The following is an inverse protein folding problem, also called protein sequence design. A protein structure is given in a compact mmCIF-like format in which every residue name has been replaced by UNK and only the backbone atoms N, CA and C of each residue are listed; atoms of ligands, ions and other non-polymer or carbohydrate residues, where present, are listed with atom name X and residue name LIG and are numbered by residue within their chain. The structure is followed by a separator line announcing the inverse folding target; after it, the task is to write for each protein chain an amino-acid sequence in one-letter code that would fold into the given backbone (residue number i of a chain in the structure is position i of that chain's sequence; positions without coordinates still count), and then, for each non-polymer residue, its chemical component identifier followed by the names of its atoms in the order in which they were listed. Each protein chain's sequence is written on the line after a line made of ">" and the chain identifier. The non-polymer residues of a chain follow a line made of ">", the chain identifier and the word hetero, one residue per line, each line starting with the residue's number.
data_IF_912410541901
#
_entry.id   IF_912410541901
#
_cell.length_a   1.000
_cell.length_b   1.000
_cell.length_c   1.000
_cell.angle_alpha   90.00
_cell.angle_beta   90.00
_cell.angle_gamma   90.00
#
_symmetry.space_group_name_H-M   'P 1'
#
loop_
_entity.id
_entity.type
_entity.pdbx_description
1 polymer ?
#
# COMPACT_ATOMS: atom_id res chain seq x y z
N UNK A 1 -5.83 13.96 16.22
CA UNK A 1 -6.50 14.28 14.95
C UNK A 1 -7.59 14.08 14.94
N UNK A 2 -8.50 14.74 14.06
CA UNK A 2 -10.21 14.62 13.71
C UNK A 2 -10.15 12.73 13.59
N UNK A 3 -10.77 11.94 14.96
CA UNK A 3 -11.15 10.42 14.55
C UNK A 3 -11.47 10.05 13.28
N UNK A 4 -12.21 11.06 12.46
CA UNK A 4 -12.87 10.18 10.83
C UNK A 4 -12.03 10.41 10.61
N UNK A 5 -10.95 10.99 10.53
CA UNK A 5 -9.56 11.64 9.18
C UNK A 5 -8.76 9.95 10.02
N UNK A 6 -9.27 9.43 10.70
CA UNK A 6 -8.08 8.12 10.95
C UNK A 6 -8.78 6.77 10.66
N UNK A 7 -10.84 6.89 9.90
CA UNK A 7 -10.84 5.38 9.75
C UNK A 7 -10.71 5.23 8.13
N UNK A 8 -9.98 5.99 7.54
CA UNK A 8 -9.20 5.63 5.80
C UNK A 8 -7.93 4.63 5.90
N UNK A 9 -7.64 4.53 6.81
CA UNK A 9 -6.01 3.78 6.96
C UNK A 9 -5.98 2.61 7.84
N UNK A 10 -7.45 1.70 7.27
CA UNK A 10 -7.95 0.33 7.57
C UNK A 10 -6.53 -0.63 7.34
N UNK A 11 -5.95 -1.29 8.61
CA UNK A 11 -4.98 -2.29 8.57
C UNK A 11 -4.71 -3.43 7.49
N UNK A 12 -5.84 -3.67 6.95
CA UNK A 12 -6.15 -5.47 6.43
C UNK A 12 -5.64 -4.82 5.47
N UNK A 13 -5.86 -4.07 4.22
CA UNK A 13 -5.82 -4.15 2.90
C UNK A 13 -4.34 -3.64 2.27
N UNK A 14 -3.58 -3.55 1.09
CA UNK A 14 -2.98 -2.73 0.22
C UNK A 14 -3.39 -1.93 -0.63
N UNK A 15 -4.08 -1.35 -0.27
CA UNK A 15 -5.05 0.06 -1.34
C UNK A 15 -3.74 1.02 -1.19
N UNK A 16 -3.92 1.46 -2.38
CA UNK A 16 -2.85 3.27 -2.92
C UNK A 16 -3.16 3.89 -1.49
N UNK A 17 -4.56 4.54 -0.86
CA UNK A 17 -4.78 4.68 0.44
C UNK A 17 -3.91 4.27 1.45
N UNK A 18 -3.86 3.18 2.17
CA UNK A 18 -3.09 2.65 2.69
C UNK A 18 -1.63 2.85 2.43
N UNK A 19 -0.65 2.65 1.66
CA UNK A 19 0.56 3.24 1.29
C UNK A 19 0.56 4.36 1.46
N UNK A 20 -0.12 5.69 1.00
CA UNK A 20 -0.30 6.80 1.35
C UNK A 20 -0.27 7.25 2.94
N UNK A 21 -1.45 6.58 3.55
CA UNK A 21 -1.21 6.59 4.99
C UNK A 21 0.16 6.23 5.91
N UNK A 22 0.69 4.78 5.50
CA UNK A 22 1.82 4.55 5.68
C UNK A 22 2.92 5.56 5.68
N UNK A 23 2.97 5.75 4.45
CA UNK A 23 4.60 6.62 4.08
C UNK A 23 3.95 8.38 4.59
N UNK A 24 2.80 8.74 5.01
CA UNK A 24 2.40 9.74 5.87
C UNK A 24 2.58 9.84 7.52
N UNK A 25 2.58 8.68 7.77
CA UNK A 25 2.68 8.40 9.31
C UNK A 25 4.08 8.42 9.75
N UNK A 26 4.85 8.02 8.85
CA UNK A 26 6.36 7.65 9.23
C UNK A 26 6.68 8.76 8.79
N UNK A 27 6.33 9.95 8.27
CA UNK A 27 7.17 11.11 7.75
C UNK A 27 6.58 12.35 8.94
N UNK A 28 5.48 11.69 9.50
CA UNK A 28 4.58 12.77 10.73
C UNK A 28 5.53 12.13 12.30
N UNK A 29 5.78 10.44 12.41
CA UNK A 29 6.60 10.07 13.25
C UNK A 29 7.73 10.71 13.53
N UNK A 30 8.74 10.80 12.18
CA UNK A 30 10.16 11.25 11.94
C UNK A 30 10.03 13.03 12.70
N UNK A 31 8.82 13.68 12.06
CA UNK A 31 9.20 15.29 12.08
C UNK A 31 8.67 15.14 13.52
N UNK A 32 8.21 14.41 14.19
CA UNK A 32 7.78 14.25 15.56
C UNK A 32 8.78 14.38 16.46
N UNK A 33 9.97 13.01 16.18
CA UNK A 33 10.77 12.11 16.81
C UNK A 33 11.54 12.98 16.70
N UNK A 34 12.38 13.48 15.63
CA UNK A 34 13.66 14.39 15.25
C UNK A 34 13.38 16.10 16.52
N UNK A 35 12.06 16.28 16.54
CA UNK A 35 12.02 17.69 17.54
C UNK A 35 11.72 17.20 19.12
N UNK A 36 11.17 15.95 19.08
CA UNK A 36 11.63 15.02 20.46
C UNK A 36 12.86 14.71 20.96
N UNK A 37 13.64 14.21 20.01
CA UNK A 37 15.10 13.86 20.54
C UNK A 37 16.05 15.47 19.96
N UNK A 38 16.23 16.22 19.78
CA UNK A 38 16.69 17.87 19.79
C UNK A 38 16.71 18.47 21.15
N UNK A 39 15.69 18.51 21.46
CA UNK A 39 14.75 19.01 23.07
C UNK A 39 15.74 18.46 24.20
N UNK A 40 15.55 17.36 24.12
CA UNK A 40 15.86 16.09 24.59
C UNK A 40 17.56 16.05 24.99
N UNK A 41 18.04 16.11 23.50
CA UNK A 41 18.93 16.45 23.57
C UNK A 41 19.94 17.54 24.03
N UNK A 42 19.32 18.81 23.90
CA UNK A 42 19.14 20.15 24.61
C UNK A 42 19.91 19.60 25.54
N UNK A 43 18.54 19.36 26.57
CA UNK A 43 18.40 19.34 28.05
C UNK A 43 19.49 18.57 28.75
N UNK A 44 19.78 17.77 27.90
CA UNK A 44 20.93 16.38 28.39
C UNK A 44 22.57 17.24 28.17
N UNK A 45 22.81 17.92 26.95
CA UNK A 45 23.47 18.38 26.82
C UNK A 45 23.47 19.78 28.30
N UNK A 46 22.67 20.37 28.27
CA UNK A 46 22.69 21.53 29.51
C UNK A 46 22.91 21.07 31.34
N UNK A 47 22.50 20.26 31.09
CA UNK A 47 22.46 18.80 32.08
C UNK A 47 24.28 18.23 32.51
N UNK A 48 24.69 18.01 31.40
CA UNK A 48 26.28 17.71 31.19
C UNK A 48 27.04 18.87 31.69
N UNK A 49 27.23 19.90 30.88
CA UNK A 49 27.99 21.24 30.76
C UNK A 49 27.42 21.82 32.53
N UNK A 50 26.22 21.95 33.16
CA UNK A 50 26.36 22.27 34.18
C UNK A 50 26.77 21.91 35.41
N UNK A 51 26.98 20.30 35.19
CA UNK A 51 27.49 19.38 36.05
C UNK A 51 29.11 19.05 35.62
N UNK A 52 29.91 19.23 34.41
CA UNK A 52 30.91 19.68 34.16
C UNK A 52 31.94 20.61 34.93
N UNK A 53 31.31 21.87 34.70
CA UNK A 53 31.50 22.84 34.80
C UNK A 53 31.47 22.43 36.84
N UNK A 54 30.68 21.73 37.62
CA UNK A 54 30.42 21.78 39.31
C UNK A 54 31.53 20.56 39.18
N UNK A 55 31.89 19.71 38.34
CA UNK A 55 32.94 18.84 38.71
C UNK A 55 34.58 19.86 38.74
N UNK A 56 34.64 20.49 37.72
CA UNK A 56 35.49 21.60 37.19
C UNK A 56 36.26 22.55 38.38
N UNK A 57 34.85 22.89 38.90
CA UNK A 57 34.55 24.03 40.05
C UNK A 57 35.55 23.45 41.60
N UNK A 58 34.85 21.97 41.53
CA UNK A 58 35.25 21.08 42.91
C UNK A 58 36.54 20.95 42.53
N UNK A 59 37.57 20.40 41.37
CA UNK A 59 38.11 19.64 41.21
C UNK A 59 39.70 21.29 41.40
N UNK A 60 39.41 22.49 40.87
CA UNK A 60 40.51 23.15 41.13
C UNK A 60 40.27 23.93 42.46
N UNK A 61 38.92 23.95 43.17
CA UNK A 61 38.43 24.46 44.56
C UNK A 61 39.49 23.28 46.01
N UNK A 62 39.49 21.74 45.18
CA UNK A 62 40.00 20.80 45.78
C UNK A 62 41.73 20.55 45.78
N UNK A 63 41.92 21.10 44.19
CA UNK A 63 43.45 21.00 44.01
C UNK A 63 43.80 22.65 44.57
N UNK A 64 43.01 23.47 45.07
CA UNK A 64 43.99 24.33 45.59
C UNK A 64 44.24 24.51 47.25
N UNK A 65 43.16 23.73 47.77
CA UNK A 65 43.19 23.16 49.44
C UNK A 65 44.29 22.12 49.38
N UNK A 66 44.24 21.14 48.47
CA UNK A 66 44.97 20.43 48.39
C UNK A 66 46.52 20.38 47.92
N UNK A 67 46.88 21.23 47.36
CA UNK A 67 48.23 21.84 46.58
C UNK A 67 48.51 22.90 48.04
N UNK A 68 47.65 23.42 49.03
CA UNK A 68 48.00 24.13 49.90
C UNK A 68 48.19 23.16 51.06
N UNK A 69 48.21 21.91 50.88
CA UNK A 69 48.36 20.93 52.04
C UNK A 69 49.58 19.79 51.68
N UNK A 70 49.92 19.84 50.50
CA UNK A 70 50.95 18.48 49.83
C UNK A 70 52.08 19.40 49.81
N UNK A 71 51.66 20.86 50.13
CA UNK A 71 53.06 21.90 49.64
C UNK A 71 53.67 21.29 51.32
N UNK A 72 52.84 21.21 52.30
CA UNK A 72 53.22 20.99 53.60
C UNK A 72 54.09 19.37 53.82
N UNK A 73 53.01 18.55 52.83
CA UNK A 73 53.18 16.73 53.24
C UNK A 73 53.06 15.94 52.28
N UNK A 74 54.52 15.20 51.85
CA UNK A 74 53.76 13.62 51.13
C UNK A 74 54.27 13.27 50.13
N UNK A 75 55.02 12.23 49.62
CA UNK A 75 55.72 12.00 48.39
C UNK A 75 54.91 10.93 47.31
N UNK A 76 55.03 11.13 46.09
CA UNK A 76 54.04 10.96 45.31
C UNK A 76 53.64 9.60 44.35
N UNK A 77 55.22 8.41 44.81
CA UNK A 77 55.02 7.65 44.31
C UNK A 77 54.46 6.83 44.10
N UNK A 78 53.08 6.65 44.89
CA UNK A 78 52.51 5.21 44.90
C UNK A 78 51.26 4.96 43.59
N UNK A 79 51.03 6.24 43.52
CA UNK A 79 49.45 6.36 42.45
C UNK A 79 49.55 5.95 41.43
N UNK A 80 51.37 6.19 40.48
CA UNK A 80 51.08 5.82 39.27
C UNK A 80 51.34 4.48 38.33
N UNK A 81 51.11 3.63 39.58
CA UNK A 81 51.65 2.03 38.54
C UNK A 81 50.14 1.46 38.78
N UNK A 82 48.68 1.82 38.91
CA UNK A 82 47.67 1.61 38.28
C UNK A 82 46.96 1.35 37.42
N UNK A 83 47.18 2.41 36.51
CA UNK A 83 46.51 2.44 35.23
C UNK A 83 47.35 1.40 33.70
N UNK A 84 48.16 0.98 33.69
CA UNK A 84 49.27 0.42 32.81
C UNK A 84 48.63 -0.05 31.62
N UNK A 85 47.48 -0.92 31.55
CA UNK A 85 46.78 -1.41 30.42
C UNK A 85 45.73 -0.90 29.07
N UNK A 86 45.54 -0.50 29.04
CA UNK A 86 45.19 -0.14 27.78
C UNK A 86 45.89 1.03 26.61
N UNK A 87 45.92 0.94 25.38
CA UNK A 87 46.39 1.85 24.66
C UNK A 87 45.98 3.35 24.13
N UNK A 88 44.54 3.48 24.56
CA UNK A 88 44.08 4.45 24.42
C UNK A 88 44.06 5.20 25.90
N UNK A 89 45.07 4.68 26.55
CA UNK A 89 45.35 5.12 28.35
C UNK A 89 47.07 6.04 27.92
N UNK A 90 47.43 6.12 27.13
CA UNK A 90 49.26 5.98 26.81
C UNK A 90 48.91 7.21 26.67
N UNK A 91 48.13 8.13 25.24
CA UNK A 91 47.38 9.60 25.44
C UNK A 91 47.06 10.57 26.52
N UNK A 92 46.34 9.89 27.34
CA UNK A 92 45.93 10.29 28.21
C UNK A 92 46.84 10.62 29.49
N UNK A 93 47.74 9.55 29.69
CA UNK A 93 48.72 9.53 30.39
C UNK A 93 49.98 10.34 30.05
N UNK A 94 50.21 10.84 28.83
CA UNK A 94 51.48 11.64 28.67
C UNK A 94 50.81 12.97 28.61
N UNK A 95 49.78 13.30 28.47
CA UNK A 95 49.29 14.51 29.12
C UNK A 95 48.98 14.76 30.36
N UNK A 96 48.95 13.62 31.38
CA UNK A 96 49.11 13.75 32.86
C UNK A 96 50.01 14.04 33.78
N UNK A 97 51.81 13.31 32.79
CA UNK A 97 52.47 13.02 33.22
C UNK A 97 53.65 14.51 32.60
N UNK A 98 53.22 15.18 32.31
CA UNK A 98 53.83 16.17 31.58
C UNK A 98 52.82 17.46 30.76
N UNK A 99 51.50 17.27 30.99
CA UNK A 99 51.30 18.58 30.33
C UNK A 99 50.47 19.55 31.49
N UNK A 100 49.66 20.84 31.06
CA UNK A 100 49.03 21.71 31.55
C UNK A 100 47.70 20.72 32.02
N UNK A 101 47.49 20.86 33.87
CA UNK A 101 45.71 19.93 33.89
C UNK A 101 45.05 20.65 33.83
N UNK A 102 45.12 22.22 32.65
CA UNK A 102 44.11 22.88 31.87
C UNK A 102 43.57 21.94 30.41
N UNK A 103 44.74 21.55 29.95
CA UNK A 103 44.75 21.33 28.36
C UNK A 103 44.07 19.46 28.56
N UNK A 104 44.80 18.82 29.68
CA UNK A 104 43.96 17.35 30.02
C UNK A 104 42.71 17.64 30.56
N UNK A 105 42.21 18.69 31.04
CA UNK A 105 40.83 19.10 31.05
C UNK A 105 39.89 19.38 29.96
N UNK A 106 40.58 20.27 28.75
CA UNK A 106 40.11 20.59 27.50
C UNK A 106 39.73 19.57 26.82
N UNK A 107 41.55 18.35 26.41
CA UNK A 107 40.80 17.04 25.51
C UNK A 107 39.70 16.43 26.59
N UNK A 108 39.45 16.27 27.74
CA UNK A 108 38.54 15.22 28.20
C UNK A 108 37.33 15.79 28.02
N UNK A 109 36.80 17.04 28.37
CA UNK A 109 35.50 17.55 27.66
C UNK A 109 35.54 17.46 26.44
N UNK A 110 36.15 17.92 25.40
CA UNK A 110 36.01 17.81 24.01
C UNK A 110 35.94 16.46 23.50
N UNK A 111 36.26 15.65 23.81
CA UNK A 111 36.43 14.42 23.50
C UNK A 111 35.13 13.76 24.08
N UNK A 112 34.34 14.07 25.59
CA UNK A 112 33.23 13.70 26.10
C UNK A 112 32.36 13.88 25.06
N UNK A 113 32.00 15.72 24.78
CA UNK A 113 31.45 16.40 23.75
C UNK A 113 31.24 15.87 22.71
N UNK A 114 32.10 15.55 22.02
CA UNK A 114 32.33 14.65 20.73
C UNK A 114 31.23 13.10 21.06
N UNK A 115 31.98 12.63 22.07
CA UNK A 115 30.84 11.06 22.40
C UNK A 115 29.41 11.36 22.43
N UNK A 116 28.94 12.00 23.33
CA UNK A 116 27.75 12.63 23.45
C UNK A 116 27.45 13.25 21.74
N UNK A 117 27.66 13.59 20.99
CA UNK A 117 27.28 13.69 20.28
C UNK A 117 26.76 13.07 19.21
N UNK A 118 27.98 11.64 19.26
CA UNK A 118 27.94 10.58 18.45
C UNK A 118 27.12 9.64 18.88
N UNK A 119 26.70 9.61 20.56
CA UNK A 119 25.72 8.16 21.02
C UNK A 119 24.35 9.38 20.98
N UNK A 120 24.23 10.41 20.47
CA UNK A 120 22.84 11.31 20.45
C UNK A 120 22.47 10.42 19.09
N UNK A 121 23.50 10.86 17.67
CA UNK A 121 23.20 10.42 16.27
C UNK A 121 22.58 8.50 16.44
N UNK A 122 23.32 8.14 16.92
CA UNK A 122 23.28 6.28 17.47
C UNK A 122 22.05 6.32 17.98
N UNK A 123 21.31 6.61 19.09
CA UNK A 123 20.26 6.73 19.55
C UNK A 123 19.11 7.37 18.73
N UNK A 124 19.41 8.36 18.29
CA UNK A 124 18.36 8.43 16.83
C UNK A 124 18.10 7.99 16.02
N UNK A 125 19.31 7.54 14.97
CA UNK A 125 19.09 5.83 14.60
C UNK A 125 18.47 4.62 15.47
N UNK A 126 18.88 4.44 16.51
CA UNK A 126 17.99 3.47 16.91
C UNK A 126 16.88 3.49 17.59
N UNK A 127 16.21 4.59 17.90
CA UNK A 127 15.02 4.79 18.30
C UNK A 127 13.82 4.31 17.34
N UNK A 128 13.70 3.43 16.45
CA UNK A 128 12.61 3.55 15.83
C UNK A 128 12.37 1.75 14.99
N UNK A 129 13.54 0.85 15.21
CA UNK A 129 12.90 -0.43 15.18
C UNK A 129 12.35 -0.71 16.87
N UNK A 130 12.06 -1.67 16.52
CA UNK A 130 11.42 -2.22 17.87
C UNK A 130 12.90 -2.91 18.40
N UNK A 131 13.35 -3.95 18.08
CA UNK A 131 14.46 -4.65 18.37
C UNK A 131 15.59 -3.86 18.78
N UNK A 132 15.42 -2.98 17.96
CA UNK A 132 16.56 -1.89 17.93
C UNK A 132 16.53 -0.60 19.24
N UNK A 133 15.25 -0.73 19.39
CA UNK A 133 14.42 0.41 21.00
C UNK A 133 15.24 -0.66 21.90
N UNK A 134 14.67 -1.91 22.34
CA UNK A 134 15.01 -2.81 22.95
C UNK A 134 16.49 -2.94 23.12
N UNK A 135 17.15 -3.08 22.47
CA UNK A 135 18.83 -3.35 22.40
C UNK A 135 19.73 -2.35 23.09
N UNK A 136 18.67 -0.61 22.75
CA UNK A 136 19.39 0.64 22.68
C UNK A 136 18.83 0.75 24.43
N UNK A 137 18.00 0.31 24.78
CA UNK A 137 17.31 0.19 26.19
C UNK A 137 17.79 -0.39 27.02
N UNK A 138 18.18 -1.32 26.76
CA UNK A 138 18.86 -2.57 27.85
C UNK A 138 20.90 -2.12 27.56
N UNK A 139 21.22 -1.82 26.80
CA UNK A 139 22.36 -0.93 26.75
C UNK A 139 22.30 0.31 27.52
N UNK A 140 21.12 1.21 27.52
CA UNK A 140 20.89 2.47 28.47
C UNK A 140 20.72 1.96 30.10
N UNK A 141 20.15 0.83 30.50
CA UNK A 141 19.79 0.34 31.56
C UNK A 141 20.68 -0.11 31.93
N UNK A 142 22.03 -1.07 31.99
CA UNK A 142 23.39 -1.66 31.70
C UNK A 142 24.11 -0.52 32.09
N UNK A 143 24.04 0.39 31.68
CA UNK A 143 24.99 1.55 31.46
C UNK A 143 24.44 2.57 32.89
N UNK A 144 22.79 2.56 33.26
CA UNK A 144 22.80 3.38 34.26
C UNK A 144 22.82 2.44 35.48
N UNK A 145 22.79 1.34 35.53
CA UNK A 145 23.31 0.53 36.62
C UNK A 145 24.44 0.30 36.70
N UNK A 146 25.66 0.38 36.18
CA UNK A 146 27.06 0.05 36.29
C UNK A 146 27.71 1.81 37.09
N UNK A 147 27.01 2.30 36.16
CA UNK A 147 27.53 4.20 36.59
C UNK A 147 26.82 4.27 38.36
N UNK A 148 25.64 3.90 38.48
CA UNK A 148 25.30 3.87 40.13
C UNK A 148 25.68 3.08 41.24
N UNK A 149 26.28 1.73 40.81
CA UNK A 149 27.65 1.36 41.37
C UNK A 149 28.46 1.66 41.61
N UNK A 150 29.21 2.25 40.53
CA UNK A 150 30.28 3.00 40.41
C UNK A 150 30.47 4.38 41.06
N UNK A 151 29.89 4.64 42.10
CA UNK A 151 29.54 5.78 43.15
C UNK A 151 29.80 5.83 44.31
N UNK A 152 29.91 4.49 44.76
CA UNK A 152 29.49 3.96 46.48
C UNK A 152 31.13 3.43 46.75
N UNK A 153 31.90 3.21 46.46
CA UNK A 153 33.37 2.89 46.97
C UNK A 153 34.21 4.00 46.99
N UNK A 154 35.46 3.72 47.92
CA UNK A 154 36.42 5.07 48.12
C UNK A 154 37.16 5.86 47.05
N UNK A 155 37.26 4.53 45.93
CA UNK A 155 38.09 5.49 44.57
C UNK A 155 38.19 6.38 43.44
N UNK A 156 38.22 7.46 43.76
CA UNK A 156 37.53 8.20 42.93
C UNK A 156 38.07 8.05 41.61
N UNK A 157 39.22 7.96 41.42
CA UNK A 157 40.14 7.73 39.78
C UNK A 157 39.30 6.31 39.13
N UNK A 158 39.11 5.73 39.84
CA UNK A 158 39.25 3.72 39.21
C UNK A 158 37.61 3.63 38.96
N UNK A 159 36.64 4.75 39.71
CA UNK A 159 35.51 5.17 39.48
C UNK A 159 35.12 6.12 38.27
N UNK A 160 35.95 6.90 37.45
CA UNK A 160 35.73 7.72 36.52
C UNK A 160 36.79 7.11 35.92
N UNK A 161 37.19 6.12 35.47
CA UNK A 161 37.84 5.22 34.34
C UNK A 161 36.66 4.00 34.32
N UNK A 162 36.33 3.24 35.01
CA UNK A 162 35.05 2.23 35.16
C UNK A 162 33.75 3.07 34.22
N UNK A 163 33.29 4.52 34.65
CA UNK A 163 32.39 4.80 33.95
C UNK A 163 32.64 5.35 32.48
N UNK A 164 33.86 5.61 32.42
CA UNK A 164 34.34 5.82 30.63
C UNK A 164 34.19 4.54 29.92
N UNK A 165 34.78 3.36 30.53
CA UNK A 165 34.51 1.82 30.25
C UNK A 165 33.23 2.02 29.41
N UNK A 166 31.95 1.35 30.60
CA UNK A 166 30.85 1.57 29.92
C UNK A 166 30.21 2.47 28.91
N UNK A 167 30.69 4.47 28.93
CA UNK A 167 30.17 4.73 27.74
C UNK A 167 31.01 4.47 26.95
N UNK A 168 32.15 3.82 26.63
CA UNK A 168 32.51 3.52 24.78
C UNK A 168 32.09 1.75 24.66
N UNK A 169 31.26 0.99 25.81
CA UNK A 169 30.50 -0.19 25.65
C UNK A 169 29.37 0.27 25.31
N UNK A 170 28.57 1.53 25.59
CA UNK A 170 27.46 2.21 25.23
C UNK A 170 27.37 2.47 23.51
N UNK A 171 28.77 2.96 23.65
CA UNK A 171 28.68 3.54 22.24
C UNK A 171 29.17 2.60 20.98
N UNK A 172 29.23 1.19 20.99
CA UNK A 172 29.77 0.11 20.00
C UNK A 172 28.52 -0.17 20.23
N UNK A 173 27.39 -0.85 21.09
CA UNK A 173 26.17 -1.37 21.00
C UNK A 173 25.21 -0.33 20.36
N UNK A 174 24.97 0.75 20.35
CA UNK A 174 23.85 1.93 20.09
C UNK A 174 24.91 1.70 18.44
N UNK A 175 26.01 1.76 18.12
CA UNK A 175 26.68 2.09 16.62
C UNK A 175 26.50 0.75 16.05
N UNK A 176 26.31 -0.43 16.62
CA UNK A 176 26.00 -1.73 15.67
C UNK A 176 24.43 -2.17 15.74
N UNK A 177 23.67 -1.15 16.35
CA UNK A 177 22.51 -1.15 16.30
C UNK A 177 21.63 -0.01 15.40
N UNK A 178 22.49 1.21 15.17
CA UNK A 178 22.01 2.18 13.94
C UNK A 178 22.70 1.48 12.38
N UNK A 179 24.23 1.15 12.95
CA UNK A 179 24.36 0.58 11.18
C UNK A 179 24.04 -0.26 10.80
N UNK A 180 23.00 -1.10 10.98
CA UNK A 180 22.04 -2.39 10.26
C UNK A 180 20.97 -1.90 9.78
N UNK A 181 19.80 -1.63 9.54
CA UNK A 181 19.12 -0.53 8.70
C UNK A 181 18.30 0.40 9.27
N UNK A 182 18.42 1.46 8.59
CA UNK A 182 17.31 2.98 9.04
C UNK A 182 16.20 2.62 8.40
N UNK A 183 15.49 3.83 9.33
CA UNK A 183 13.95 3.40 8.97
C UNK A 183 13.59 3.87 7.44
N UNK A 184 14.00 4.63 6.37
CA UNK A 184 14.03 4.72 5.54
C UNK A 184 13.92 3.38 4.63
N UNK A 185 14.70 2.69 4.96
CA UNK A 185 14.88 0.97 4.24
C UNK A 185 14.05 0.12 4.57
N UNK A 186 13.30 -0.08 5.68
CA UNK A 186 12.11 -1.10 5.74
C UNK A 186 10.99 -0.18 5.79
N UNK A 187 10.94 0.96 5.12
CA UNK A 187 9.18 1.66 4.95
C UNK A 187 9.37 1.62 2.98
N UNK A 188 10.67 1.97 2.51
CA UNK A 188 11.04 1.65 1.31
C UNK A 188 10.40 0.51 0.82
N UNK A 189 11.21 -0.52 1.20
CA UNK A 189 10.97 -2.02 0.83
C UNK A 189 9.39 -2.14 1.34
N UNK A 190 8.40 -1.62 1.88
CA UNK A 190 7.21 -1.99 1.65
C UNK A 190 6.17 -1.23 0.87
N UNK A 191 7.09 0.28 0.76
CA UNK A 191 6.14 0.81 -0.33
C UNK A 191 6.43 0.10 -1.79
N UNK A 192 7.70 -0.48 -1.84
CA UNK A 192 8.19 -0.95 -3.17
C UNK A 192 7.18 -2.04 -3.45
N UNK A 193 7.43 -3.14 -2.13
CA UNK A 193 6.58 -4.36 -2.57
C UNK A 193 4.90 -4.04 -2.40
N UNK A 194 4.46 -3.20 -1.67
CA UNK A 194 3.02 -2.90 -2.28
C UNK A 194 2.97 -2.19 -3.72
N UNK A 195 3.54 -1.30 -4.31
CA UNK A 195 3.72 -0.72 -5.59
C UNK A 195 4.04 -2.25 -6.83
N UNK A 196 4.87 -3.07 -5.93
CA UNK A 196 4.95 -4.34 -7.08
C UNK A 196 3.91 -4.99 -7.11
N UNK A 197 2.90 -5.67 -6.10
CA UNK A 197 1.66 -6.06 -6.07
C UNK A 197 0.42 -5.49 -6.59
N UNK A 198 0.40 -3.90 -6.44
CA UNK A 198 -0.55 -3.16 -6.97
C UNK A 198 -0.13 -2.97 -8.56
N UNK A 199 0.74 -3.16 -9.11
CA UNK A 199 1.45 -3.03 -9.84
C UNK A 199 1.09 -4.35 -11.17
N UNK A 200 0.96 -5.45 -10.32
CA UNK A 200 0.43 -6.68 -10.58
C UNK A 200 -1.03 -6.76 -10.86
N UNK A 201 -1.86 -6.19 -9.46
CA UNK A 201 -3.04 -6.34 -9.75
C UNK A 201 -4.04 -5.32 -10.94
N UNK A 202 -3.67 -4.07 -11.14
CA UNK A 202 -3.19 -3.08 -12.25
C UNK A 202 -3.49 -3.91 -13.59
N UNK A 203 -2.44 -4.64 -13.84
CA UNK A 203 -1.73 -5.09 -14.87
C UNK A 203 -3.67 -6.19 -15.25
N UNK A 204 -3.61 -7.04 -14.60
CA UNK A 204 -4.81 -7.97 -14.37
C UNK A 204 -5.80 -7.09 -15.00
N UNK A 205 -6.24 -6.55 -14.04
CA UNK A 205 -7.66 -5.58 -14.19
C UNK A 205 -7.52 -4.98 -15.89
N UNK A 206 -6.44 -4.54 -16.44
CA UNK A 206 -6.09 -3.83 -17.60
C UNK A 206 -6.32 -4.86 -18.56
N UNK A 207 -5.86 -5.78 -18.26
CA UNK A 207 -6.06 -7.48 -19.38
C UNK A 207 -7.46 -7.70 -19.30
N UNK A 208 -7.91 -7.82 -18.11
CA UNK A 208 -9.50 -7.95 -17.87
C UNK A 208 -10.18 -7.01 -18.69
N UNK A 209 -10.38 -5.82 -18.37
CA UNK A 209 -11.31 -4.73 -19.51
C UNK A 209 -11.00 -4.60 -20.73
N UNK A 210 -9.35 -5.34 -20.87
CA UNK A 210 -9.12 -4.99 -22.51
C UNK A 210 -9.42 -6.68 -23.12
N UNK A 211 -9.96 -7.52 -22.50
CA UNK A 211 -10.85 -8.68 -23.36
C UNK A 211 -12.34 -7.95 -23.45
N UNK A 212 -12.72 -7.18 -22.62
CA UNK A 212 -14.29 -6.79 -22.37
C UNK A 212 -14.04 -6.12 -23.67
N UNK A 213 -13.18 -4.88 -23.91
CA UNK A 213 -13.31 -3.56 -24.77
C UNK A 213 -12.66 -4.49 -26.33
N UNK A 214 -12.27 -5.54 -26.35
CA UNK A 214 -12.19 -6.33 -27.62
C UNK A 214 -13.41 -7.12 -28.23
N UNK A 215 -14.08 -7.84 -27.29
CA UNK A 215 -15.43 -7.94 -27.67
C UNK A 215 -16.19 -6.91 -27.66
N UNK A 216 -16.05 -5.92 -27.36
CA UNK A 216 -17.28 -4.56 -27.53
C UNK A 216 -16.71 -4.00 -29.22
N UNK A 217 -15.33 -4.01 -29.37
CA UNK A 217 -15.07 -3.86 -30.40
C UNK A 217 -15.66 -4.28 -31.62
N UNK A 218 -15.59 -5.81 -31.50
CA UNK A 218 -15.97 -7.01 -32.33
C UNK A 218 -17.46 -6.74 -32.62
N UNK A 219 -18.26 -6.59 -31.60
CA UNK A 219 -20.04 -6.90 -32.24
C UNK A 219 -19.79 -5.51 -32.67
N UNK A 220 -19.29 -4.25 -32.31
CA UNK A 220 -19.53 -3.07 -33.32
C UNK A 220 -19.06 -3.03 -34.47
N UNK A 221 -17.91 -3.87 -35.19
CA UNK A 221 -17.72 -4.50 -36.35
C UNK A 221 -18.50 -4.98 -37.33
N UNK A 222 -18.93 -6.51 -36.53
CA UNK A 222 -20.31 -7.16 -36.99
C UNK A 222 -21.31 -6.22 -37.80
N UNK A 223 -21.81 -5.67 -36.55
CA UNK A 223 -23.41 -4.47 -37.19
C UNK A 223 -22.87 -3.72 -38.25
N UNK A 224 -21.57 -2.70 -38.09
CA UNK A 224 -21.26 -2.16 -38.93
C UNK A 224 -21.47 -3.00 -40.91
N UNK A 225 -20.60 -4.09 -40.58
CA UNK A 225 -20.78 -4.77 -41.98
C UNK A 225 -22.48 -5.29 -42.24
N UNK A 226 -23.45 -5.46 -41.19
CA UNK A 226 -24.69 -5.76 -41.66
C UNK A 226 -25.73 -4.84 -41.98
N UNK A 227 -25.12 -3.75 -41.42
CA UNK A 227 -26.16 -2.50 -42.36
C UNK A 227 -26.18 -1.99 -43.06
N UNK A 228 -25.59 -2.92 -44.56
CA UNK A 228 -24.91 -2.50 -45.47
C UNK A 228 -26.25 -3.09 -46.52
N UNK A 229 -26.70 -4.59 -46.65
CA UNK A 229 -27.41 -5.59 -47.77
C UNK A 229 -28.85 -5.54 -46.88
N UNK A 230 -29.35 -6.18 -45.51
CA UNK A 230 -30.57 -6.61 -45.65
C UNK A 230 -31.02 -6.12 -44.32
N UNK A 231 -31.44 -5.24 -44.79
CA UNK A 231 -32.53 -3.88 -43.86
C UNK A 231 -33.13 -3.65 -44.11
N UNK A 232 -34.07 -3.85 -45.01
CA UNK A 232 -35.55 -2.89 -45.70
C UNK A 232 -36.92 -3.97 -45.17
N UNK A 233 -36.97 -4.96 -44.87
CA UNK A 233 -38.14 -5.67 -44.25
C UNK A 233 -38.32 -6.12 -42.84
N UNK A 234 -37.11 -5.56 -41.83
CA UNK A 234 -37.11 -5.31 -40.07
C UNK A 234 -38.47 -5.21 -39.63
N UNK A 235 -39.29 -5.99 -38.97
CA UNK A 235 -40.24 -6.18 -38.31
C UNK A 235 -39.74 -5.00 -37.31
N UNK A 236 -40.87 -3.88 -36.70
CA UNK A 236 -40.59 -2.92 -35.62
C UNK A 236 -40.19 -3.44 -34.50
N UNK A 237 -40.69 -4.64 -34.12
CA UNK A 237 -40.27 -5.51 -32.68
C UNK A 237 -38.48 -5.51 -32.96
N UNK A 238 -37.66 -5.77 -33.76
CA UNK A 238 -36.22 -5.87 -33.74
C UNK A 238 -35.74 -4.57 -34.28
N UNK A 239 -36.58 -2.99 -34.32
CA UNK A 239 -35.85 -2.01 -34.32
C UNK A 239 -35.96 -1.81 -32.86
N UNK A 240 -36.95 -1.87 -32.02
CA UNK A 240 -36.70 -1.96 -30.47
C UNK A 240 -35.86 -2.74 -29.89
N UNK A 241 -35.46 -3.98 -30.17
CA UNK A 241 -34.53 -5.29 -29.67
C UNK A 241 -33.67 -4.50 -29.62
N UNK A 242 -32.87 -4.13 -30.67
CA UNK A 242 -31.33 -3.66 -30.92
C UNK A 242 -31.62 -2.27 -30.23
N UNK A 243 -32.29 -1.14 -30.52
CA UNK A 243 -32.05 0.35 -29.12
C UNK A 243 -31.95 -0.17 -28.46
N UNK A 244 -32.59 -1.22 -27.32
CA UNK A 244 -32.37 -1.27 -26.21
C UNK A 244 -31.39 -2.27 -25.65
N UNK A 245 -30.83 -2.78 -26.78
CA UNK A 245 -29.58 -3.73 -26.84
C UNK A 245 -27.92 -2.45 -27.08
N UNK A 246 -28.64 -1.77 -27.94
CA UNK A 246 -27.20 -0.75 -28.23
C UNK A 246 -27.53 0.57 -26.64
N UNK A 247 -28.39 0.35 -26.07
CA UNK A 247 -28.50 1.91 -24.77
C UNK A 247 -27.28 0.95 -23.78
N UNK A 248 -27.77 -0.55 -23.52
CA UNK A 248 -26.88 -1.62 -22.80
C UNK A 248 -25.73 -1.61 -23.14
N UNK A 249 -24.94 -1.42 -24.25
CA UNK A 249 -23.90 -1.51 -24.67
C UNK A 249 -23.49 -0.30 -24.51
N UNK A 250 -23.75 0.80 -24.81
CA UNK A 250 -23.69 2.57 -24.40
C UNK A 250 -23.03 2.56 -23.12
N UNK A 251 -23.79 1.97 -22.20
CA UNK A 251 -23.33 2.35 -20.45
C UNK A 251 -22.66 1.17 -20.19
N UNK A 252 -22.16 -0.05 -20.72
CA UNK A 252 -21.36 -0.98 -20.26
C UNK A 252 -20.31 0.10 -21.06
N UNK A 253 -19.69 0.27 -22.19
CA UNK A 253 -18.61 1.14 -23.04
C UNK A 253 -17.92 1.97 -22.31
N UNK A 254 -19.07 3.04 -21.50
CA UNK A 254 -19.36 4.39 -21.01
C UNK A 254 -18.30 4.34 -19.89
N UNK A 255 -18.81 3.20 -19.18
CA UNK A 255 -17.83 1.98 -17.83
C UNK A 255 -16.64 2.30 -18.03
N UNK A 256 -16.51 1.27 -19.43
CA UNK A 256 -15.45 0.77 -19.50
C UNK A 256 -14.04 1.78 -19.31
N UNK A 257 -14.70 3.12 -20.10
CA UNK A 257 -13.68 4.37 -20.51
C UNK A 257 -13.43 5.00 -18.75
N UNK A 258 -14.19 5.12 -17.82
CA UNK A 258 -14.14 5.67 -16.49
C UNK A 258 -13.07 4.47 -15.55
N UNK A 259 -13.30 3.12 -15.66
CA UNK A 259 -12.17 2.03 -15.38
C UNK A 259 -11.32 2.11 -15.75
N UNK A 260 -10.99 2.39 -16.99
CA UNK A 260 -9.63 2.48 -17.81
C UNK A 260 -8.94 4.13 -16.61
N UNK A 261 -9.69 4.63 -16.64
CA UNK A 261 -9.52 6.46 -16.31
C UNK A 261 -9.14 6.00 -14.89
N UNK A 262 -9.89 5.00 -13.82
CA UNK A 262 -8.96 4.95 -12.38
C UNK A 262 -8.12 4.20 -12.75
N UNK A 263 -7.79 2.78 -14.00
CA UNK A 263 -6.62 2.61 -13.87
C UNK A 263 -5.46 2.95 -14.46
N UNK A 264 -5.52 4.25 -15.20
CA UNK A 264 -4.40 5.35 -15.54
C UNK A 264 -4.24 6.01 -14.17
N UNK A 265 -5.09 6.58 -13.48
CA UNK A 265 -4.53 7.19 -12.23
C UNK A 265 -4.22 6.46 -10.93
N UNK A 266 -4.61 5.63 -10.64
CA UNK A 266 -3.67 4.18 -9.82
C UNK A 266 -2.56 3.96 -10.67
N UNK A 267 -2.22 3.38 -12.08
CA UNK A 267 -0.51 3.36 -12.52
C UNK A 267 0.26 4.97 -12.33
N UNK A 268 -0.34 5.67 -12.74
CA UNK A 268 0.37 7.23 -11.77
C UNK A 268 0.91 7.37 -11.26
N UNK A 269 -0.13 7.04 -9.90
CA UNK A 269 -0.28 6.91 -8.35
C UNK A 269 0.90 6.05 -7.68
N UNK A 270 1.31 5.03 -8.66
CA UNK A 270 2.50 3.98 -8.24
C UNK A 270 3.63 4.36 -8.71
N UNK A 271 3.46 5.02 -9.84
CA UNK A 271 4.74 5.62 -10.60
C UNK A 271 5.28 6.49 -9.58
N UNK A 272 4.20 7.65 -9.26
CA UNK A 272 5.19 8.87 -7.93
C UNK A 272 5.53 7.99 -6.63
N UNK A 273 4.92 7.30 -6.03
CA UNK A 273 5.55 6.53 -5.37
C UNK A 273 6.76 6.39 -5.34
N UNK A 274 7.11 5.64 -6.72
CA UNK A 274 8.37 4.90 -6.96
C UNK A 274 9.48 6.25 -7.00
N UNK A 275 8.87 7.26 -7.79
CA UNK A 275 10.02 8.59 -7.76
C UNK A 275 9.97 9.14 -6.56
N UNK A 276 8.94 9.05 -5.64
CA UNK A 276 9.03 9.51 -4.18
C UNK A 276 10.03 8.92 -3.31
N UNK A 277 10.12 7.61 -3.47
CA UNK A 277 10.87 6.86 -2.93
C UNK A 277 12.56 6.95 -3.45
N UNK A 278 12.95 7.42 -4.83
CA UNK A 278 13.94 8.17 -5.24
C UNK A 278 14.30 9.22 -5.36
N UNK A 279 13.69 9.96 -4.21
CA UNK A 279 13.51 11.67 -3.76
C UNK A 279 13.55 12.22 -5.07
N UNK A 280 12.90 11.80 -5.95
CA UNK A 280 12.94 12.57 -7.20
C UNK A 280 11.62 13.12 -7.67
N UNK A 281 10.45 12.98 -6.81
CA UNK A 281 9.76 14.20 -6.78
C UNK A 281 9.16 14.26 -5.11
N UNK A 282 8.56 15.74 -5.03
CA UNK A 282 8.67 15.95 -3.55
C UNK A 282 7.10 15.66 -2.94
N UNK A 283 6.78 15.81 -1.60
CA UNK A 283 5.85 15.04 -1.18
C UNK A 283 4.51 15.71 -1.44
N UNK A 284 4.47 17.19 -1.89
CA UNK A 284 3.40 17.72 -2.56
C UNK A 284 2.80 17.36 -4.04
N UNK A 285 4.07 17.35 -4.57
CA UNK A 285 3.63 16.53 -6.27
C UNK A 285 3.28 14.71 -6.11
N UNK A 286 3.42 13.82 -5.01
CA UNK A 286 2.98 12.94 -4.31
C UNK A 286 1.32 12.76 -4.42
N UNK A 287 1.34 14.18 -3.14
CA UNK A 287 0.33 14.19 -2.70
C UNK A 287 -1.23 14.60 -3.96
N UNK A 288 -0.78 15.73 -4.79
CA UNK A 288 -1.65 15.94 -5.86
C UNK A 288 -1.80 14.80 -6.71
N UNK A 289 -1.03 13.70 -7.46
CA UNK A 289 -1.26 12.78 -8.07
C UNK A 289 -2.40 11.73 -7.25
N UNK A 290 -1.80 11.73 -5.72
CA UNK A 290 -2.63 11.00 -4.50
C UNK A 290 -4.60 11.57 -4.60
N UNK A 291 -4.34 12.84 -4.84
CA UNK A 291 -5.72 13.55 -4.61
C UNK A 291 -6.14 12.93 -6.30
N UNK A 292 -5.30 13.06 -7.22
CA UNK A 292 -6.17 12.74 -8.48
C UNK A 292 -6.57 11.04 -8.86
N UNK A 293 -5.61 10.29 -7.74
CA UNK A 293 -5.91 8.82 -8.45
C UNK A 293 -7.38 8.49 -7.39
N UNK A 294 -7.41 9.56 -6.29
CA UNK A 294 -8.48 9.19 -5.34
C UNK A 294 -9.83 9.90 -6.23
N UNK A 295 -9.46 10.78 -6.60
CA UNK A 295 -10.86 11.77 -7.55
C UNK A 295 -11.37 11.00 -8.67
N UNK A 296 -10.28 9.81 -9.41
CA UNK A 296 -10.52 8.80 -10.29
C UNK A 296 -11.69 7.64 -9.59
N UNK A 297 -10.81 7.10 -8.63
CA UNK A 297 -11.66 6.04 -8.31
C UNK A 297 -13.25 6.53 -7.80
N UNK A 298 -13.06 7.71 -7.44
CA UNK A 298 -14.15 8.02 -6.25
C UNK A 298 -15.59 8.20 -8.00
N UNK A 299 -15.10 8.52 -9.22
CA UNK A 299 -15.44 8.85 -10.03
C UNK A 299 -16.42 7.34 -10.89
N UNK A 300 -15.08 5.96 -10.75
CA UNK A 300 -15.43 4.80 -11.24
C UNK A 300 -16.80 3.79 -10.35
N UNK A 301 -15.90 4.45 -8.75
CA UNK A 301 -17.45 3.59 -8.14
C UNK A 301 -18.81 4.63 -8.22
N UNK A 302 -18.94 5.44 -8.67
CA UNK A 302 -20.32 6.53 -9.11
C UNK A 302 -20.56 6.02 -10.44
N UNK A 303 -19.44 5.76 -11.34
CA UNK A 303 -20.18 5.32 -12.61
C UNK A 303 -20.69 3.90 -12.26
N UNK A 304 -20.00 2.83 -11.79
CA UNK A 304 -20.42 1.58 -11.74
C UNK A 304 -21.76 0.98 -10.70
N UNK A 305 -21.67 1.81 -10.03
CA UNK A 305 -23.24 1.90 -9.28
C UNK A 305 -24.33 2.68 -9.89
N UNK A 306 -24.21 3.45 -10.97
CA UNK A 306 -25.42 4.13 -11.79
C UNK A 306 -25.30 3.35 -13.04
N UNK A 307 -23.90 2.57 -13.67
CA UNK A 307 -24.40 1.85 -14.90
C UNK A 307 -24.67 0.42 -14.68
N UNK A 308 -24.31 -0.55 -13.28
CA UNK A 308 -25.46 -1.51 -12.63
C UNK A 308 -26.84 -0.98 -12.60
N UNK A 309 -27.56 -0.25 -12.05
CA UNK A 309 -28.78 0.00 -11.98
C UNK A 309 -29.36 0.54 -13.30
N UNK A 310 -28.83 1.53 -14.63
CA UNK A 310 -29.12 1.71 -15.42
C UNK A 310 -29.32 0.10 -16.27
N UNK A 311 -28.55 -0.56 -16.25
CA UNK A 311 -28.39 -2.00 -17.35
C UNK A 311 -28.76 -3.25 -16.82
N UNK A 312 -29.26 -3.10 -15.46
CA UNK A 312 -30.44 -4.03 -15.15
C UNK A 312 -31.77 -3.84 -15.46
N UNK A 313 -31.85 -2.49 -15.21
CA UNK A 313 -33.59 -1.79 -15.58
C UNK A 313 -33.38 -2.10 -17.46
N UNK A 314 -32.72 -2.06 -17.70
CA UNK A 314 -32.74 -2.36 -19.63
C UNK A 314 -32.74 -3.29 -19.78
N UNK A 315 -32.28 -4.52 -18.70
CA UNK A 315 -32.17 -6.20 -19.28
C UNK A 315 -33.77 -6.39 -18.86
N UNK A 316 -33.97 -5.80 -17.88
CA UNK A 316 -35.79 -5.75 -17.45
C UNK A 316 -36.64 -5.51 -19.13
N UNK A 317 -36.33 -4.20 -19.60
CA UNK A 317 -36.91 -3.50 -20.72
C UNK A 317 -36.69 -5.04 -21.56
N UNK A 318 -35.33 -5.26 -21.76
CA UNK A 318 -35.13 -6.16 -23.12
C UNK A 318 -35.84 -7.84 -22.83
N UNK A 319 -35.99 -7.89 -21.72
CA UNK A 319 -36.52 -9.35 -21.16
C UNK A 319 -38.15 -8.77 -21.38
N UNK A 320 -38.95 -7.99 -21.33
CA UNK A 320 -40.03 -7.57 -21.46
C UNK A 320 -40.28 -7.22 -23.16
N UNK A 321 -39.67 -6.36 -24.03
CA UNK A 321 -39.71 -6.73 -25.37
C UNK A 321 -39.44 -8.15 -25.93
N UNK A 322 -38.78 -8.65 -25.44
CA UNK A 322 -38.77 -10.19 -25.91
C UNK A 322 -39.52 -11.32 -25.40
N UNK A 323 -40.11 -11.63 -24.26
CA UNK A 323 -41.27 -12.04 -23.14
C UNK A 323 -42.36 -12.01 -24.30
N UNK A 324 -43.11 -10.63 -23.65
CA UNK A 324 -44.53 -9.82 -23.78
C UNK A 324 -45.02 -8.88 -24.69
N UNK A 325 -43.80 -9.41 -26.21
CA UNK A 325 -43.58 -9.16 -27.26
C UNK A 325 -44.06 -10.45 -27.79
N UNK A 326 -43.98 -11.60 -27.63
CA UNK A 326 -43.42 -12.87 -28.72
C UNK A 326 -42.70 -13.06 -29.31
N UNK A 327 -41.23 -13.05 -29.13
CA UNK A 327 -40.10 -12.61 -30.04
C UNK A 327 -39.88 -13.63 -30.74
N UNK A 328 -39.86 -15.04 -29.84
CA UNK A 328 -39.24 -15.94 -30.28
C UNK A 328 -39.90 -17.17 -30.79
N UNK A 329 -41.25 -16.68 -30.78
CA UNK A 329 -42.18 -17.18 -31.84
C UNK A 329 -42.14 -16.96 -32.57
N UNK A 330 -42.05 -15.69 -33.00
CA UNK A 330 -42.62 -14.50 -34.68
C UNK A 330 -41.04 -15.20 -34.69
N UNK A 331 -40.10 -14.98 -34.38
CA UNK A 331 -38.82 -15.56 -35.66
C UNK A 331 -38.69 -17.14 -35.76
N UNK A 332 -38.89 -18.15 -34.48
CA UNK A 332 -39.26 -19.26 -35.07
C UNK A 332 -40.38 -19.57 -36.05
N UNK A 333 -41.26 -18.89 -36.30
CA UNK A 333 -42.19 -18.83 -37.46
C UNK A 333 -42.39 -18.52 -38.49
N UNK A 334 -41.03 -17.68 -38.35
CA UNK A 334 -40.78 -16.80 -40.02
C UNK A 334 -39.64 -17.41 -40.11
N UNK A 335 -38.51 -17.70 -39.55
CA UNK A 335 -37.02 -18.61 -40.17
C UNK A 335 -37.21 -20.04 -40.21
N UNK A 336 -38.07 -20.54 -39.65
CA UNK A 336 -38.01 -21.89 -39.20
C UNK A 336 -37.11 -22.41 -38.43
N UNK A 337 -37.74 -23.58 -37.61
CA UNK A 337 -36.35 -24.01 -35.96
C UNK A 337 -35.45 -24.28 -36.94
N UNK A 338 -34.86 -24.49 -38.00
CA UNK A 338 -33.48 -24.64 -38.45
C UNK A 338 -32.88 -23.41 -38.87
N UNK A 339 -33.33 -22.49 -39.49
CA UNK A 339 -33.16 -21.24 -40.24
C UNK A 339 -32.67 -20.30 -38.69
N UNK A 340 -34.10 -20.18 -37.37
CA UNK A 340 -33.53 -19.40 -36.70
C UNK A 340 -32.34 -19.20 -35.70
N UNK A 341 -32.16 -20.94 -35.56
CA UNK A 341 -31.06 -21.36 -34.52
C UNK A 341 -29.77 -21.49 -35.45
N UNK A 342 -29.46 -21.54 -36.60
CA UNK A 342 -28.58 -21.88 -37.44
C UNK A 342 -27.52 -20.12 -37.37
N UNK A 343 -26.46 -20.40 -37.90
CA UNK A 343 -25.32 -19.28 -37.90
C UNK A 343 -25.87 -18.40 -38.67
N UNK A 344 -26.23 -16.83 -37.97
CA UNK A 344 -26.93 -15.82 -38.08
C UNK A 344 -28.27 -15.66 -38.18
N UNK A 345 -29.45 -16.48 -37.72
CA UNK A 345 -30.96 -16.10 -37.67
C UNK A 345 -31.26 -14.98 -36.34
N UNK A 346 -32.33 -15.02 -36.44
CA UNK A 346 -32.72 -14.29 -35.09
C UNK A 346 -33.12 -14.36 -33.92
N UNK A 347 -33.22 -15.78 -33.47
CA UNK A 347 -32.97 -16.11 -32.65
C UNK A 347 -31.88 -16.39 -32.09
N UNK A 348 -30.65 -16.90 -32.64
CA UNK A 348 -29.26 -16.77 -32.77
C UNK A 348 -29.05 -15.62 -32.41
N UNK A 349 -29.63 -14.17 -32.94
CA UNK A 349 -28.81 -13.04 -32.77
C UNK A 349 -29.38 -12.42 -31.44
N UNK A 350 -30.65 -12.98 -30.98
CA UNK A 350 -31.40 -12.60 -29.90
C UNK A 350 -30.62 -12.85 -28.28
N UNK A 351 -30.50 -14.09 -28.44
CA UNK A 351 -29.91 -14.93 -27.79
C UNK A 351 -28.31 -14.11 -27.25
N UNK A 352 -27.73 -14.51 -28.75
CA UNK A 352 -26.32 -13.50 -28.55
C UNK A 352 -26.38 -12.45 -27.99
N UNK A 353 -27.62 -11.61 -27.93
CA UNK A 353 -27.49 -10.03 -27.65
C UNK A 353 -27.83 -10.46 -25.99
N UNK A 354 -28.72 -10.96 -25.42
CA UNK A 354 -28.69 -11.43 -23.85
C UNK A 354 -27.33 -12.24 -23.40
N UNK A 355 -26.83 -12.78 -23.75
CA UNK A 355 -25.50 -13.45 -23.27
C UNK A 355 -24.51 -12.37 -23.34
N UNK A 356 -24.13 -11.33 -24.65
CA UNK A 356 -23.51 -10.48 -23.88
C UNK A 356 -23.80 -8.95 -23.11
N UNK A 357 -24.85 -8.87 -23.28
CA UNK A 357 -25.44 -8.35 -22.06
C UNK A 357 -25.72 -8.79 -20.53
N UNK A 358 -25.73 -10.09 -20.29
CA UNK A 358 -25.42 -10.83 -18.85
C UNK A 358 -23.73 -10.98 -18.56
N UNK A 359 -23.07 -11.44 -19.79
CA UNK A 359 -21.49 -11.04 -19.37
C UNK A 359 -20.89 -9.78 -19.29
N UNK A 360 -21.58 -8.78 -19.57
CA UNK A 360 -21.47 -6.88 -19.22
C UNK A 360 -22.25 -7.09 -17.94
N UNK A 361 -22.81 -7.47 -17.04
CA UNK A 361 -23.29 -7.29 -16.04
C UNK A 361 -22.35 -8.05 -15.21
N UNK A 362 -22.11 -9.37 -15.34
CA UNK A 362 -20.89 -9.81 -14.68
C UNK A 362 -19.77 -9.10 -14.35
N UNK A 363 -19.20 -8.68 -15.65
CA UNK A 363 -18.26 -7.59 -15.27
C UNK A 363 -18.25 -6.25 -14.92
N UNK A 364 -19.59 -5.78 -14.50
CA UNK A 364 -19.76 -4.75 -13.56
C UNK A 364 -19.88 -5.64 -12.23
N UNK A 365 -20.48 -6.52 -11.61
CA UNK A 365 -20.46 -7.51 -10.23
C UNK A 365 -19.34 -7.64 -10.02
N UNK A 366 -17.71 -8.34 -10.81
CA UNK A 366 -16.44 -8.54 -10.64
C UNK A 366 -16.31 -7.45 -10.41
N UNK A 367 -16.29 -5.93 -10.89
CA UNK A 367 -15.86 -4.70 -10.34
C UNK A 367 -16.59 -4.15 -9.15
N UNK A 368 -17.31 -4.45 -8.72
CA UNK A 368 -17.90 -4.49 -7.14
C UNK A 368 -16.91 -4.73 -6.10
N UNK A 369 -16.95 -6.35 -6.27
CA UNK A 369 -15.57 -6.91 -5.12
C UNK A 369 -14.52 -6.26 -5.43
N UNK A 370 -13.88 -6.18 -6.73
CA UNK A 370 -12.49 -5.65 -6.32
C UNK A 370 -12.52 -4.11 -5.84
N UNK A 371 -13.47 -3.02 -6.08
CA UNK A 371 -13.79 -1.95 -5.67
C UNK A 371 -14.09 -2.21 -3.69
N UNK A 372 -13.71 -3.40 -2.92
CA UNK A 372 -14.41 -3.21 -1.78
C UNK A 372 -16.22 -2.33 -1.64
N UNK A 373 -16.89 -2.18 -2.79
CA UNK A 373 -18.25 -2.38 -2.33
C UNK A 373 -19.22 -2.91 -2.16
N UNK A 374 -20.13 -2.76 -1.45
CA UNK A 374 -21.68 -3.82 -1.15
C UNK A 374 -21.91 -3.95 -2.55
N UNK A 375 -21.80 -5.49 -2.37
CA UNK A 375 -22.64 -6.31 -3.59
C UNK A 375 -24.05 -5.88 -4.30
N UNK A 376 -24.09 -5.29 -5.34
CA UNK A 376 -25.32 -5.31 -5.61
C UNK A 376 -26.37 -6.06 -5.37
N UNK A 377 -27.24 -6.21 -5.69
CA UNK A 377 -29.29 -6.60 -6.05
C UNK A 377 -29.15 -7.28 -7.45
N UNK A 378 -28.84 -8.52 -7.47
CA UNK A 378 -28.99 -9.55 -8.65
C UNK A 378 -29.94 -9.67 -8.72
N UNK A 379 -30.96 -9.35 -8.10
CA UNK A 379 -32.71 -10.16 -8.39
C UNK A 379 -33.06 -10.05 -9.69
N UNK A 380 -33.09 -8.55 -10.17
CA UNK A 380 -33.88 -8.14 -11.22
C UNK A 380 -33.40 -8.75 -12.80
N UNK A 381 -31.37 -8.89 -12.60
CA UNK A 381 -30.90 -9.55 -13.95
C UNK A 381 -31.64 -11.07 -13.87
N UNK A 382 -31.33 -11.23 -12.37
CA UNK A 382 -31.42 -13.20 -12.49
C UNK A 382 -33.31 -12.81 -13.16
N UNK A 383 -34.44 -12.48 -12.52
CA UNK A 383 -35.77 -12.66 -12.78
C UNK A 383 -35.42 -11.70 -14.70
N UNK A 384 -34.87 -11.14 -15.13
CA UNK A 384 -34.79 -10.82 -15.85
C UNK A 384 -34.48 -12.58 -17.40
N UNK A 385 -33.14 -13.14 -16.64
CA UNK A 385 -32.69 -13.81 -17.45
C UNK A 385 -32.80 -15.22 -17.41
N UNK A 386 -34.25 -15.48 -16.53
CA UNK A 386 -34.89 -16.47 -16.21
C UNK A 386 -36.22 -16.23 -17.31
N UNK A 387 -36.86 -15.11 -17.19
CA UNK A 387 -37.65 -14.85 -18.16
C UNK A 387 -37.53 -14.92 -19.52
N UNK A 388 -36.38 -14.84 -20.25
CA UNK A 388 -35.94 -14.67 -21.61
C UNK A 388 -35.82 -16.16 -21.48
N UNK A 389 -35.18 -17.10 -20.66
CA UNK A 389 -34.73 -18.52 -21.31
C UNK A 389 -36.12 -19.66 -21.03
N UNK A 390 -37.37 -18.91 -20.39
CA UNK A 390 -38.34 -19.38 -20.08
C UNK A 390 -39.12 -19.64 -21.47
N UNK A 391 -39.37 -17.97 -22.55
CA UNK A 391 -39.80 -17.37 -23.10
C UNK A 391 -39.52 -18.74 -24.49
N UNK A 392 -37.94 -18.93 -24.25
CA UNK A 392 -37.18 -19.70 -25.60
C UNK A 392 -37.86 -21.04 -25.32
N UNK A 393 -37.87 -21.78 -24.52
CA UNK A 393 -37.62 -23.02 -24.19
C UNK A 393 -38.89 -23.03 -24.54
N UNK A 394 -40.20 -22.20 -23.95
CA UNK A 394 -41.93 -22.24 -24.64
C UNK A 394 -41.76 -22.00 -26.00
N UNK A 395 -41.24 -21.36 -27.15
CA UNK A 395 -41.49 -21.03 -28.16
C UNK A 395 -40.76 -22.08 -28.50
N UNK A 396 -39.62 -22.97 -28.40
CA UNK A 396 -39.41 -23.93 -28.99
C UNK A 396 -40.07 -24.90 -28.82
N UNK A 397 -40.64 -25.38 -27.74
CA UNK A 397 -41.37 -26.60 -27.75
C UNK A 397 -43.14 -26.58 -28.79
N UNK A 398 -43.25 -25.13 -28.21
CA UNK A 398 -44.80 -24.89 -28.93
C UNK A 398 -44.43 -24.61 -30.42
N UNK A 399 -43.59 -24.05 -31.55
CA UNK A 399 -43.79 -23.91 -32.93
C UNK A 399 -42.85 -25.13 -32.89
N UNK A 400 -41.88 -25.43 -32.50
CA UNK A 400 -40.55 -26.36 -33.02
C UNK A 400 -41.02 -28.29 -32.49
N UNK A 401 -41.80 -28.21 -31.70
CA UNK A 401 -42.24 -29.47 -31.02
C UNK A 401 -41.18 -30.44 -30.65
N UNK A 402 -39.86 -29.83 -30.53
CA UNK A 402 -38.49 -30.47 -29.89
C UNK A 402 -38.43 -29.87 -28.54
N UNK A 403 -38.12 -30.55 -27.57
CA UNK A 403 -38.23 -30.22 -26.43
C UNK A 403 -36.60 -29.13 -26.19
N UNK A 404 -36.92 -27.60 -26.17
CA UNK A 404 -35.65 -26.89 -26.56
C UNK A 404 -34.80 -26.81 -25.36
N UNK A 405 -34.06 -27.98 -25.33
CA UNK A 405 -32.70 -27.49 -23.86
C UNK A 405 -31.99 -26.67 -24.71
N UNK A 406 -32.02 -25.37 -23.92
CA UNK A 406 -31.04 -24.41 -24.61
C UNK A 406 -29.61 -24.95 -24.51
N UNK A 407 -29.18 -24.54 -25.34
CA UNK A 407 -27.56 -25.26 -25.31
C UNK A 407 -26.81 -25.12 -24.46
N UNK A 408 -25.70 -25.50 -23.54
CA UNK A 408 -25.35 -25.62 -22.44
C UNK A 408 -24.25 -24.38 -22.57
N UNK A 409 -23.82 -23.82 -23.66
CA UNK A 409 -22.64 -22.97 -24.25
C UNK A 409 -23.81 -21.47 -23.67
N UNK A 410 -24.50 -21.36 -23.90
CA UNK A 410 -25.63 -20.32 -23.87
C UNK A 410 -25.55 -19.73 -22.83
N UNK A 411 -25.78 -20.24 -21.57
CA UNK A 411 -25.42 -20.07 -20.20
C UNK A 411 -23.77 -19.28 -19.79
N UNK A 412 -23.69 -17.93 -19.49
CA UNK A 412 -22.97 -17.67 -18.69
C UNK A 412 -23.18 -18.18 -16.93
N UNK A 413 -22.70 -19.17 -16.60
CA UNK A 413 -22.85 -19.56 -15.46
C UNK A 413 -22.82 -18.69 -14.10
N UNK A 414 -23.82 -18.26 -13.88
CA UNK A 414 -23.90 -17.50 -12.32
C UNK A 414 -23.25 -17.94 -11.36
N UNK A 415 -22.57 -18.95 -11.49
CA UNK A 415 -21.54 -19.87 -10.23
C UNK A 415 -20.42 -19.29 -10.17
N UNK A 416 -20.37 -18.11 -8.84
CA UNK A 416 -19.49 -18.03 -8.83
C UNK A 416 -17.93 -18.86 -8.42
N UNK A 417 -18.41 -20.04 -7.45
CA UNK A 417 -17.56 -21.02 -6.87
C UNK A 417 -16.46 -21.18 -7.86
N UNK A 418 -17.30 -21.76 -8.97
CA UNK A 418 -17.16 -22.71 -10.30
C UNK A 418 -16.31 -22.04 -11.55
N UNK A 419 -16.89 -20.88 -12.15
CA UNK A 419 -16.39 -20.34 -12.96
C UNK A 419 -15.13 -19.52 -12.71
N UNK A 420 -15.09 -19.24 -11.21
CA UNK A 420 -13.79 -18.65 -10.90
C UNK A 420 -12.31 -19.94 -11.17
N UNK A 421 -13.17 -20.93 -10.85
CA UNK A 421 -11.78 -22.07 -10.75
C UNK A 421 -11.99 -22.09 -12.39
N UNK A 422 -12.79 -22.06 -13.68
CA UNK A 422 -11.91 -21.90 -15.12
C UNK A 422 -11.74 -20.83 -15.22
N UNK A 423 -11.80 -19.30 -14.71
CA UNK A 423 -10.70 -18.50 -15.38
C UNK A 423 -9.06 -18.87 -14.58
N UNK A 424 -9.23 -19.42 -13.51
CA UNK A 424 -8.04 -19.67 -12.76
C UNK A 424 -7.13 -20.81 -13.71
N UNK A 425 -8.19 -21.75 -14.19
CA UNK A 425 -7.39 -22.48 -15.11
C UNK A 425 -6.95 -21.95 -16.37
N UNK A 426 -7.60 -21.15 -17.13
CA UNK A 426 -7.32 -20.15 -18.17
C UNK A 426 -6.03 -19.31 -17.97
N UNK A 427 -5.89 -18.90 -16.77
CA UNK A 427 -4.90 -17.95 -16.22
C UNK A 427 -3.44 -18.86 -16.35
N UNK A 428 -3.68 -20.43 -15.30
CA UNK A 428 -2.39 -21.45 -15.28
C UNK A 428 -2.03 -22.04 -16.44
N UNK A 429 -3.15 -21.92 -17.40
CA UNK A 429 -2.49 -22.68 -18.92
C UNK A 429 -1.94 -21.14 -19.84
N UNK A 430 -2.66 -19.74 -19.50
CA UNK A 430 -1.65 -18.71 -19.82
C UNK A 430 -0.17 -18.36 -19.51
N UNK A 431 -0.16 -18.97 -18.43
CA UNK A 431 1.43 -19.25 -17.64
C UNK A 431 2.40 -20.23 -17.85
N UNK A 432 1.70 -21.54 -18.20
CA UNK A 432 2.55 -22.56 -18.53
C UNK A 432 2.96 -22.44 -20.45
N UNK A 433 2.16 -21.53 -20.65
CA UNK A 433 2.69 -20.74 -22.43
C UNK A 433 4.02 -19.85 -22.91
N UNK A 434 4.75 -19.53 -21.43
CA UNK A 434 4.95 -18.69 -21.28
C UNK A 434 6.43 -18.44 -20.53
#
# INVERSE_FOLDING_TARGET
>A
MNPEKARDCKPYRATFARMFCDLHCVRDAVIRGDRTILRNLQKATDVTNGNTEKLAGWIVKTAQLDAGWLGEKIDHQSLVQGIENKKEFTAIREMIEGGDKKELFLAINQRTKQMQSELAGYAEGASFSQAATLAANDALEKFAADSKSSIRDGNSTEHALKAFNSLVTLRSKLRSVADKHSKADTVAMSVVEGARQMQESLKLQRETLGIYRKRSNATRQMFRSRSGAEQRERHAMLLDLDRVWWKIRGALDDYIDEAEDEIRGYDSGVHALTQYEKCSVDFQSLLAVYKQTMAASDRSHRALKTTWRHVSNLLGELASHIVDGEAFDTFLQQEGCEGSVADGGLTEQTLQQVRDASAGMRMLYDRFEVADLASPDLKTVEDAVERIKASFSEATERVCKIRGEIPNWFLPHIDLEKDQKQMDSEIALLEEAR
#
